data_IF_048447225741
#
_entry.id   IF_048447225741
#
_cell.length_a   1.000
_cell.length_b   1.000
_cell.length_c   1.000
_cell.angle_alpha   90.00
_cell.angle_beta   90.00
_cell.angle_gamma   90.00
#
_symmetry.space_group_name_H-M   'P 1'
#
loop_
_entity.id
_entity.type
_entity.pdbx_description
1 polymer ?
#
# COMPACT_ATOMS: atom_id res chain seq x y z
N UNK A 1 -15.21 2.66 24.14
CA UNK A 1 -14.69 1.94 24.54
C UNK A 1 -13.47 2.62 24.60
N UNK A 2 -12.83 2.52 25.76
CA UNK A 2 -11.54 3.70 26.25
C UNK A 2 -10.20 2.94 25.40
N UNK A 3 -9.78 3.64 24.13
CA UNK A 3 -8.91 3.70 23.04
C UNK A 3 -7.63 4.14 23.82
N UNK A 4 -6.81 2.37 24.80
CA UNK A 4 -5.58 2.47 24.86
C UNK A 4 -4.58 2.99 23.79
N UNK A 5 -3.85 4.06 24.32
CA UNK A 5 -2.49 4.61 23.66
C UNK A 5 -1.39 3.21 23.00
N UNK A 6 -1.33 2.55 23.56
CA UNK A 6 -0.18 1.50 23.15
C UNK A 6 -1.29 0.47 22.35
N UNK A 7 -2.58 0.38 22.08
CA UNK A 7 -2.72 -0.08 20.64
C UNK A 7 -2.30 0.60 19.70
N UNK A 8 -3.28 1.89 19.47
CA UNK A 8 -2.84 2.94 18.48
C UNK A 8 -1.07 2.79 17.95
N UNK A 9 -0.19 3.01 18.66
CA UNK A 9 1.00 2.98 18.51
C UNK A 9 1.49 1.61 18.20
N UNK A 10 1.11 0.64 18.48
CA UNK A 10 1.30 -0.79 17.62
C UNK A 10 0.61 -0.97 16.23
N UNK A 11 -0.23 -0.21 15.96
CA UNK A 11 -0.64 -0.53 14.04
C UNK A 11 0.09 0.85 13.70
N UNK A 12 0.07 1.86 13.87
CA UNK A 12 0.98 3.02 13.66
C UNK A 12 2.71 2.36 13.18
N UNK A 13 3.18 1.66 14.06
CA UNK A 13 4.52 1.27 13.89
C UNK A 13 4.13 0.22 12.99
N UNK A 14 3.35 -1.06 13.21
CA UNK A 14 3.01 -1.63 11.69
C UNK A 14 2.75 -1.24 10.68
N UNK A 15 2.38 -0.61 10.52
CA UNK A 15 1.69 0.59 9.34
C UNK A 15 3.12 0.93 8.76
N UNK A 16 3.92 1.48 9.58
CA UNK A 16 5.33 2.02 9.27
C UNK A 16 6.05 1.45 8.86
N UNK A 17 6.18 0.11 9.31
CA UNK A 17 7.43 -0.82 8.83
C UNK A 17 7.04 -1.12 7.37
N UNK A 18 5.75 -2.43 7.39
CA UNK A 18 5.54 -2.29 6.47
C UNK A 18 5.38 -2.15 5.24
N UNK A 19 5.56 -0.36 5.60
CA UNK A 19 5.38 0.47 4.00
C UNK A 19 6.59 0.84 3.47
N UNK A 20 7.94 0.83 4.67
CA UNK A 20 9.25 0.93 4.51
C UNK A 20 9.54 -0.45 3.45
N UNK A 21 9.10 -1.39 4.05
CA UNK A 21 9.54 -2.52 3.53
C UNK A 21 8.71 -2.67 2.15
N UNK A 22 7.92 -2.25 1.98
CA UNK A 22 7.61 -2.18 0.53
C UNK A 22 7.94 -1.24 -0.46
N UNK A 23 8.52 -0.67 0.17
CA UNK A 23 8.53 0.91 -0.33
C UNK A 23 10.42 0.35 -1.19
N UNK A 24 11.09 -0.70 -0.13
CA UNK A 24 11.94 -1.01 -0.38
C UNK A 24 12.21 -2.22 -1.45
N UNK A 25 11.43 -2.71 -1.35
CA UNK A 25 11.48 -3.78 -2.55
C UNK A 25 10.54 -3.31 -4.04
N UNK A 26 9.94 -2.32 -3.59
CA UNK A 26 9.42 -1.58 -4.67
C UNK A 26 10.72 -1.33 -5.85
N UNK A 27 11.81 -0.72 -5.01
CA UNK A 27 12.99 0.02 -5.80
C UNK A 27 13.99 -1.16 -5.40
N UNK A 28 13.79 -2.17 -5.71
CA UNK A 28 14.46 -3.24 -5.97
C UNK A 28 14.54 -4.09 -7.17
N UNK A 29 15.33 -3.61 -8.23
CA UNK A 29 15.65 -4.88 -9.59
C UNK A 29 16.10 -5.96 -9.47
N UNK A 30 16.76 -6.68 -8.26
CA UNK A 30 16.77 -8.03 -7.57
C UNK A 30 15.63 -8.80 -7.54
N UNK A 31 14.69 -8.06 -6.32
CA UNK A 31 13.75 -8.93 -6.08
C UNK A 31 12.48 -8.61 -7.57
N UNK A 32 12.36 -7.60 -8.10
CA UNK A 32 11.43 -7.38 -9.01
C UNK A 32 11.93 -8.58 -10.39
N UNK A 33 12.54 -8.88 -10.38
CA UNK A 33 13.50 -10.31 -11.24
C UNK A 33 13.49 -11.72 -10.63
N UNK A 34 13.39 -11.40 -9.54
CA UNK A 34 13.35 -12.62 -8.48
C UNK A 34 11.58 -13.02 -8.71
N UNK A 35 10.99 -12.28 -8.43
CA UNK A 35 9.49 -12.50 -8.47
C UNK A 35 8.42 -12.48 -9.47
N UNK A 36 9.00 -12.42 -10.80
CA UNK A 36 8.76 -11.59 -11.83
C UNK A 36 9.06 -12.26 -13.02
N UNK A 37 9.39 -13.47 -13.37
CA UNK A 37 10.39 -13.38 -14.51
C UNK A 37 10.30 -13.39 -16.15
N UNK A 38 10.53 -12.69 -16.56
CA UNK A 38 10.36 -11.94 -18.13
C UNK A 38 9.43 -13.21 -18.82
N UNK A 39 8.07 -12.42 -19.84
CA UNK A 39 7.33 -13.23 -19.82
C UNK A 39 5.71 -12.29 -20.04
N UNK A 40 5.29 -12.78 -20.76
CA UNK A 40 3.87 -12.53 -21.11
C UNK A 40 2.72 -12.10 -19.91
N UNK A 41 3.42 -12.41 -18.72
CA UNK A 41 2.39 -12.32 -17.75
C UNK A 41 3.20 -11.46 -17.01
N UNK A 42 4.46 -11.02 -17.27
CA UNK A 42 5.34 -10.47 -16.54
C UNK A 42 4.79 -9.00 -15.53
N UNK A 43 3.84 -8.46 -16.48
CA UNK A 43 3.27 -6.84 -15.98
C UNK A 43 1.94 -7.27 -15.45
N UNK A 44 1.18 -8.17 -15.68
CA UNK A 44 -0.27 -8.64 -14.76
C UNK A 44 0.11 -9.24 -13.84
N UNK A 45 1.82 -9.77 -13.08
CA UNK A 45 1.51 -10.22 -11.99
C UNK A 45 2.53 -8.93 -11.25
N UNK A 46 3.07 -8.04 -11.78
CA UNK A 46 3.25 -6.87 -11.04
C UNK A 46 2.58 -6.01 -11.03
N UNK A 47 1.32 -5.43 -11.34
CA UNK A 47 0.26 -5.05 -10.88
C UNK A 47 -0.46 -5.41 -9.66
N UNK A 48 -0.56 -6.41 -9.91
CA UNK A 48 -1.25 -7.85 -9.17
C UNK A 48 -0.58 -7.83 -7.55
N UNK A 49 0.85 -7.72 -7.51
CA UNK A 49 1.42 -7.81 -6.40
C UNK A 49 1.24 -6.49 -5.29
N UNK A 50 1.05 -5.53 -6.40
CA UNK A 50 1.49 -3.81 -6.21
C UNK A 50 -0.20 -3.73 -5.36
N UNK A 51 -1.18 -4.24 -5.84
CA UNK A 51 -2.69 -3.56 -5.40
C UNK A 51 -2.43 -4.82 -4.24
N UNK A 52 -2.20 -6.09 -4.29
CA UNK A 52 -1.87 -6.97 -2.53
C UNK A 52 -1.01 -6.39 -1.54
N UNK A 53 -0.44 -5.62 -1.88
CA UNK A 53 0.93 -4.46 -0.67
C UNK A 53 0.24 -3.70 -0.44
N UNK A 54 -0.76 -2.89 -1.39
CA UNK A 54 -1.53 -1.70 -0.96
C UNK A 54 -2.67 -1.76 -0.14
N UNK A 55 -3.19 -3.09 -0.51
CA UNK A 55 -3.99 -3.73 0.25
C UNK A 55 -3.92 -4.02 1.81
N UNK A 56 -3.01 -5.21 1.81
CA UNK A 56 -1.77 -4.86 3.18
C UNK A 56 -1.57 -3.67 4.03
N UNK A 57 -1.36 -2.63 3.57
CA UNK A 57 -0.88 -0.94 3.80
C UNK A 57 -2.06 -0.31 4.40
N UNK A 58 -3.00 -0.06 3.49
CA UNK A 58 -4.26 0.15 3.86
C UNK A 58 -5.35 -0.58 4.84
N UNK A 59 -5.31 -1.64 5.05
CA UNK A 59 -5.80 -2.47 5.77
C UNK A 59 -4.95 -2.26 7.56
N UNK A 60 -3.63 -1.81 7.58
CA UNK A 60 -3.28 -1.72 8.41
C UNK A 60 -3.01 0.20 8.79
N UNK A 61 -3.07 1.24 7.96
CA UNK A 61 -3.55 2.59 8.01
C UNK A 61 -5.35 2.30 8.86
N UNK A 62 -5.66 1.81 7.84
CA UNK A 62 -7.07 1.84 8.66
C UNK A 62 -7.44 1.19 9.84
N UNK A 63 -6.63 0.18 10.28
CA UNK A 63 -6.72 0.20 12.05
C UNK A 63 -5.98 0.68 12.32
N UNK A 64 -4.70 1.31 12.40
CA UNK A 64 -4.35 2.59 12.73
C UNK A 64 -4.87 3.80 13.65
N UNK A 65 -6.01 4.07 12.07
CA UNK A 65 -7.14 5.01 12.70
C UNK A 65 -8.46 5.05 13.34
N UNK A 66 -8.61 3.75 13.30
CA UNK A 66 -9.87 2.97 14.37
C UNK A 66 -9.08 3.15 15.45
N UNK A 67 -7.87 2.40 15.38
CA UNK A 67 -7.20 2.15 16.62
C UNK A 67 -7.06 3.72 18.22
N UNK A 68 -7.01 5.03 16.98
CA UNK A 68 -7.01 6.40 17.17
C UNK A 68 -8.12 6.94 17.75
N UNK A 69 -9.27 6.19 17.06
CA UNK A 69 -10.50 6.73 17.81
C UNK A 69 -11.28 7.90 16.49
N UNK A 70 -10.32 7.67 15.19
CA UNK A 70 -10.18 8.20 13.78
C UNK A 70 -11.56 7.53 12.64
N UNK A 71 -12.57 7.38 13.00
CA UNK A 71 -12.78 6.45 11.67
C UNK A 71 -13.29 7.60 10.33
N UNK A 72 -12.46 6.80 9.42
CA UNK A 72 -12.93 7.82 8.30
C UNK A 72 -13.49 6.89 7.15
N UNK A 73 -13.85 7.14 6.08
CA UNK A 73 -14.58 6.80 4.92
C UNK A 73 -13.47 5.59 4.34
N UNK A 74 -13.74 5.11 3.79
CA UNK A 74 -12.78 4.10 2.77
C UNK A 74 -11.91 4.60 1.56
N UNK A 75 -12.78 5.87 0.93
CA UNK A 75 -12.05 6.59 0.00
C UNK A 75 -11.19 7.38 0.73
N UNK A 76 -11.06 7.86 2.08
CA UNK A 76 -10.23 8.52 2.54
C UNK A 76 -8.43 8.09 2.34
N UNK A 77 -8.91 6.32 3.02
CA UNK A 77 -7.78 5.62 3.40
C UNK A 77 -7.20 5.20 1.11
N UNK A 78 -8.03 4.92 0.54
CA UNK A 78 -7.72 4.59 -0.70
C UNK A 78 -6.84 5.98 -1.49
N UNK A 79 -6.89 7.21 -1.14
CA UNK A 79 -6.45 8.32 -1.42
C UNK A 79 -5.05 8.20 -0.80
N UNK A 80 -5.49 8.00 0.52
CA UNK A 80 -3.61 8.06 1.48
C UNK A 80 -2.31 6.92 0.92
N UNK A 81 -3.34 5.58 0.34
CA UNK A 81 -2.43 4.69 -0.03
C UNK A 81 -2.29 4.84 -1.55
N UNK A 82 -3.00 5.64 -2.53
CA UNK A 82 -2.71 5.99 -3.94
C UNK A 82 -0.94 7.71 -3.79
N UNK A 83 -1.52 8.37 -2.47
CA UNK A 83 -0.73 9.03 -2.19
C UNK A 83 0.74 8.74 -1.88
N UNK A 84 0.53 7.60 -1.24
CA UNK A 84 2.04 6.69 -0.82
C UNK A 84 2.75 6.23 -2.42
N UNK A 85 1.45 5.47 -2.85
CA UNK A 85 2.11 4.63 -4.14
C UNK A 85 2.66 5.72 -5.23
N UNK A 86 2.16 7.08 -5.17
CA UNK A 86 3.13 8.36 -6.15
C UNK A 86 4.47 8.76 -5.43
N UNK A 87 4.34 8.36 -3.78
CA UNK A 87 5.59 8.86 -3.42
C UNK A 87 6.83 7.79 -3.61
N UNK A 88 6.26 6.55 -4.04
CA UNK A 88 7.56 5.25 -4.22
C UNK A 88 7.73 5.47 -5.90
N UNK A 89 6.93 5.66 -6.77
CA UNK A 89 7.11 6.33 -7.99
C UNK A 89 8.00 7.52 -8.31
N UNK A 90 8.13 8.43 -7.47
CA UNK A 90 8.88 9.40 -7.03
C UNK A 90 9.87 9.38 -6.95
N UNK A 91 10.25 8.43 -5.99
CA UNK A 91 11.34 7.69 -5.55
C UNK A 91 12.07 7.08 -6.59
N UNK A 92 11.87 5.81 -7.25
CA UNK A 92 12.08 5.30 -8.38
C UNK A 92 12.47 5.88 -9.42
N UNK A 93 11.66 7.13 -9.47
CA UNK A 93 12.20 7.57 -10.75
C UNK A 93 13.48 9.01 -10.26
N UNK A 94 14.07 8.93 -9.02
CA UNK A 94 15.02 9.87 -8.76
C UNK A 94 16.29 8.72 -8.47
N UNK A 95 15.89 7.07 -8.05
CA UNK A 95 16.94 6.07 -8.21
C UNK A 95 17.25 6.02 -9.61
N UNK A 96 16.52 6.27 -10.85
CA UNK A 96 17.09 6.13 -12.29
C UNK A 96 16.02 4.67 -12.83
N UNK A 97 14.91 4.66 -12.18
CA UNK A 97 13.50 3.78 -12.90
C UNK A 97 13.39 4.43 -13.82
N UNK A 98 12.81 4.61 -15.04
CA UNK A 98 12.42 5.31 -16.05
C UNK A 98 10.94 4.50 -17.08
N UNK A 99 10.10 3.52 -16.00
CA UNK A 99 8.80 3.89 -16.73
C UNK A 99 8.05 4.46 -17.02
N UNK A 100 7.21 4.87 -18.31
CA UNK A 100 6.53 5.54 -18.77
C UNK A 100 5.33 6.42 -17.92
N UNK A 101 4.87 7.52 -17.82
CA UNK A 101 3.74 8.29 -17.42
C UNK A 101 2.52 7.49 -16.84
N UNK A 102 2.34 6.72 -17.54
CA UNK A 102 1.16 5.53 -18.38
C UNK A 102 0.87 4.46 -17.20
N UNK A 103 2.25 4.44 -17.11
CA UNK A 103 2.61 2.96 -16.55
C UNK A 103 2.61 3.21 -14.83
N UNK A 104 2.93 4.73 -15.06
CA UNK A 104 3.36 5.08 -12.98
C UNK A 104 1.92 5.45 -12.86
N UNK A 105 0.65 5.95 -13.90
CA UNK A 105 -0.28 5.98 -13.14
C UNK A 105 -1.60 5.00 -12.58
N UNK A 106 -1.50 3.43 -13.61
CA UNK A 106 -1.73 2.31 -12.99
C UNK A 106 -0.81 2.11 -12.06
N UNK A 107 0.26 2.56 -11.65
CA UNK A 107 0.59 1.70 -10.01
C UNK A 107 -0.03 3.03 -9.13
N UNK A 108 -0.50 3.95 -9.05
CA UNK A 108 -0.81 4.47 -8.44
C UNK A 108 -2.51 4.22 -8.29
N UNK A 109 -2.85 4.00 -9.16
CA UNK A 109 -4.58 3.39 -9.23
C UNK A 109 -4.21 1.98 -8.63
N UNK A 110 -3.23 1.14 -8.96
CA UNK A 110 -2.95 0.14 -8.20
C UNK A 110 -2.96 0.10 -6.57
N UNK A 111 -2.99 1.20 -6.52
CA UNK A 111 -2.20 1.99 -4.57
C UNK A 111 -3.90 2.12 -4.40
N UNK A 112 -4.49 3.09 -5.59
CA UNK A 112 -6.01 3.28 -4.68
C UNK A 112 -6.69 2.27 -4.37
N UNK A 113 -6.45 1.42 -5.53
CA UNK A 113 -7.78 0.49 -5.61
C UNK A 113 -7.46 -1.06 -4.60
N UNK A 114 -5.82 -0.87 -3.73
CA UNK A 114 -5.33 -1.60 -2.96
C UNK A 114 -5.91 -1.13 -1.49
N UNK A 115 -6.17 0.26 -1.36
CA UNK A 115 -6.15 0.81 0.05
C UNK A 115 -7.34 0.71 0.12
N UNK A 116 -8.77 0.55 -1.24
CA UNK A 116 -9.85 0.72 -0.51
C UNK A 116 -10.27 -0.67 -0.73
N UNK A 117 -9.70 -1.73 -0.78
CA UNK A 117 -9.84 -3.31 -0.29
C UNK A 117 -9.48 -3.14 0.64
N UNK A 118 -8.30 -3.11 1.27
CA UNK A 118 -7.38 -3.09 2.46
C UNK A 118 -8.28 -2.02 3.73
N UNK A 119 -8.74 -0.58 3.41
CA UNK A 119 -10.18 -0.03 4.40
C UNK A 119 -11.28 -1.29 4.37
N UNK A 120 -12.00 -1.73 3.34
CA UNK A 120 -12.67 -2.89 3.86
C UNK A 120 -12.55 -4.00 4.49
N UNK A 121 -11.44 -4.67 4.50
CA UNK A 121 -11.16 -5.94 4.93
C UNK A 121 -11.58 -5.53 6.49
N UNK A 122 -10.27 -4.47 6.47
CA UNK A 122 -10.49 -3.87 8.34
C UNK A 122 -12.26 -3.44 8.88
N UNK A 123 -12.91 -3.07 8.09
CA UNK A 123 -13.98 -2.71 8.71
C UNK A 123 -15.14 -4.36 8.21
N UNK A 124 -14.89 -5.50 7.60
CA UNK A 124 -15.04 -6.48 8.03
C UNK A 124 -14.72 -7.21 9.74
N UNK A 125 -13.53 -7.27 9.66
CA UNK A 125 -12.49 -7.00 11.36
C UNK A 125 -13.34 -6.90 12.19
N UNK A 126 -13.89 -5.23 11.96
CA UNK A 126 -14.39 -4.67 12.90
C UNK A 126 -15.55 -5.20 13.17
N UNK A 127 -16.45 -6.09 12.42
CA UNK A 127 -17.96 -6.24 13.09
C UNK A 127 -18.09 -7.92 12.86
N UNK A 128 -16.83 -8.52 13.27
CA UNK A 128 -16.62 -9.98 13.37
C UNK A 128 -16.43 -9.96 14.56
#
# INVERSE_FOLDING_TARGET
>A
MRVTRTKSAVWWALTIIVALIFLFVASSDAIYEATSPPGPLQILLRKSYSVAAFAIVGFLFSGALEASGKSRPGLFTALAIATYSLLIEIIQALVGSHEGLGWNAIDVGCGFVGGYLGAGLERLRLRS
#
